data_IF_162358548279
#
_entry.id   IF_162358548279
#
_cell.length_a   1.000
_cell.length_b   1.000
_cell.length_c   1.000
_cell.angle_alpha   90.00
_cell.angle_beta   90.00
_cell.angle_gamma   90.00
#
_symmetry.space_group_name_H-M   'P 1'
#
loop_
_entity.id
_entity.type
_entity.pdbx_description
1 polymer ?
#
# COMPACT_ATOMS: atom_id res chain seq x y z
N UNK A 1 -17.04 -6.01 -11.80
CA UNK A 1 -15.83 -5.36 -11.97
C UNK A 1 -14.49 -6.61 -11.23
N UNK A 2 -12.91 -6.25 -11.42
CA UNK A 2 -12.25 -6.96 -10.94
C UNK A 2 -11.84 -5.80 -9.57
N UNK A 3 -11.28 -5.94 -8.48
CA UNK A 3 -11.53 -5.40 -7.81
C UNK A 3 -9.59 -4.52 -7.81
N UNK A 4 -9.50 -3.59 -7.12
CA UNK A 4 -7.93 -3.59 -7.41
C UNK A 4 -7.12 -4.67 -7.05
N UNK A 5 -7.50 -5.64 -6.00
CA UNK A 5 -6.61 -6.56 -5.34
C UNK A 5 -6.72 -8.27 -6.10
N UNK A 6 -7.64 -7.65 -7.04
CA UNK A 6 -7.77 -9.04 -8.06
C UNK A 6 -6.78 -9.05 -9.28
N UNK A 7 -6.87 -7.40 -9.85
CA UNK A 7 -6.05 -7.30 -10.57
C UNK A 7 -4.76 -7.19 -10.70
N UNK A 8 -4.01 -6.99 -9.27
CA UNK A 8 -2.84 -6.92 -8.61
C UNK A 8 -2.25 -8.57 -9.00
N UNK A 9 -3.14 -9.45 -8.01
CA UNK A 9 -3.08 -10.82 -8.08
C UNK A 9 -2.98 -11.41 -9.22
N UNK A 10 -3.31 -11.35 -10.26
CA UNK A 10 -3.82 -11.67 -11.25
C UNK A 10 -2.25 -11.48 -12.03
N UNK A 11 -1.95 -10.09 -11.90
CA UNK A 11 -0.67 -10.14 -13.36
C UNK A 11 0.29 -9.85 -12.26
N UNK A 12 0.25 -10.33 -10.72
CA UNK A 12 1.37 -11.07 -10.45
C UNK A 12 1.59 -12.40 -10.60
N UNK A 13 0.66 -13.61 -11.12
CA UNK A 13 0.43 -14.57 -11.03
C UNK A 13 0.87 -14.80 -12.46
N UNK A 14 -0.08 -14.01 -13.48
CA UNK A 14 0.78 -14.01 -14.67
C UNK A 14 2.46 -14.06 -15.52
N UNK A 15 3.20 -13.46 -14.29
CA UNK A 15 4.48 -13.11 -14.26
C UNK A 15 5.00 -14.56 -14.28
N UNK A 16 4.40 -15.62 -13.93
CA UNK A 16 5.00 -17.12 -13.82
C UNK A 16 6.15 -17.29 -12.71
N UNK A 17 6.55 -16.23 -11.89
CA UNK A 17 8.02 -16.41 -11.12
C UNK A 17 7.41 -17.30 -10.00
N UNK A 18 8.41 -18.41 -9.74
CA UNK A 18 8.52 -19.59 -8.48
C UNK A 18 8.41 -17.91 -7.18
N UNK A 19 7.02 -18.47 -6.37
CA UNK A 19 6.90 -18.12 -4.72
C UNK A 19 5.95 -16.67 -5.28
N UNK A 20 5.70 -16.96 -6.16
CA UNK A 20 4.35 -15.77 -6.10
C UNK A 20 3.02 -16.00 -5.38
N UNK A 21 2.75 -16.94 -5.40
CA UNK A 21 1.89 -17.73 -4.69
C UNK A 21 1.79 -17.24 -2.92
N UNK A 22 3.12 -17.52 -2.33
CA UNK A 22 3.64 -16.86 -1.13
C UNK A 22 3.48 -15.41 -1.03
N UNK A 23 4.17 -15.50 -1.98
CA UNK A 23 4.04 -13.77 -1.69
C UNK A 23 2.65 -13.19 -1.57
N UNK A 24 1.59 -13.58 -2.71
CA UNK A 24 0.48 -13.02 -2.16
C UNK A 24 -0.23 -13.43 -1.00
N UNK A 25 -0.16 -14.48 -0.73
CA UNK A 25 -0.45 -14.86 0.60
C UNK A 25 -0.08 -13.84 1.67
N UNK A 26 1.34 -13.64 1.38
CA UNK A 26 2.02 -12.88 2.53
C UNK A 26 1.59 -10.96 2.32
N UNK A 27 1.15 -10.98 1.12
CA UNK A 27 0.64 -9.27 0.71
C UNK A 27 -0.57 -9.22 1.81
N UNK A 28 -1.28 -10.11 1.54
CA UNK A 28 -2.74 -10.05 2.25
C UNK A 28 -2.33 -10.43 4.03
N UNK A 29 -1.93 -11.03 4.25
CA UNK A 29 -1.90 -11.21 5.85
C UNK A 29 -1.02 -10.20 6.64
N UNK A 30 -0.13 -9.15 5.24
CA UNK A 30 0.71 -7.88 6.10
C UNK A 30 0.13 -6.29 5.66
N UNK A 31 -1.41 -6.60 5.26
CA UNK A 31 -2.29 -5.73 4.96
C UNK A 31 -1.90 -4.68 3.58
N UNK A 32 -1.18 -5.34 2.71
CA UNK A 32 -0.61 -4.91 1.56
C UNK A 32 -1.97 -3.93 0.91
N UNK A 33 -3.42 -4.46 0.78
CA UNK A 33 -4.57 -4.43 0.35
C UNK A 33 -5.37 -3.24 1.03
N UNK A 34 -4.98 -3.14 2.03
CA UNK A 34 -5.90 -2.35 2.78
C UNK A 34 -5.23 -1.08 3.64
N UNK A 35 -3.89 -1.34 3.81
CA UNK A 35 -3.17 -0.10 3.88
C UNK A 35 -3.10 0.82 3.26
N UNK A 36 -2.78 2.52 3.34
CA UNK A 36 -2.93 3.56 3.29
C UNK A 36 -1.58 3.63 2.80
N UNK A 37 -1.33 4.43 1.39
CA UNK A 37 0.06 4.67 0.45
C UNK A 37 0.48 5.88 1.67
N UNK A 38 0.16 6.39 2.82
CA UNK A 38 0.39 7.65 3.00
C UNK A 38 -0.09 8.19 4.02
N UNK A 39 0.42 8.98 4.50
CA UNK A 39 -0.43 9.47 6.30
C UNK A 39 -1.24 10.08 5.98
N UNK A 40 -0.57 11.52 5.13
CA UNK A 40 -1.63 12.69 4.93
C UNK A 40 -1.32 13.46 3.51
N UNK A 41 -0.63 12.40 2.67
CA UNK A 41 -0.10 12.77 1.44
C UNK A 41 -1.35 12.12 0.35
N UNK A 42 -0.87 11.25 -0.88
CA UNK A 42 -1.52 11.07 -2.04
C UNK A 42 -2.27 9.53 -1.47
N UNK A 43 -3.25 9.47 -1.55
CA UNK A 43 -3.96 7.94 -1.26
C UNK A 43 -4.03 7.71 0.09
N UNK A 44 -3.94 8.36 0.77
CA UNK A 44 -4.03 8.33 2.56
C UNK A 44 -5.10 7.96 3.16
N UNK A 45 -5.80 7.09 2.01
CA UNK A 45 -7.04 6.46 2.86
C UNK A 45 -6.99 4.52 2.56
N UNK A 46 -7.69 3.71 3.23
CA UNK A 46 -7.81 2.30 2.81
C UNK A 46 -7.68 2.09 1.39
N UNK A 47 -6.74 1.03 1.17
CA UNK A 47 -6.56 0.80 0.11
C UNK A 47 -5.64 1.70 -1.10
N UNK A 48 -5.13 2.26 -0.32
CA UNK A 48 -4.62 3.17 -1.17
C UNK A 48 -2.94 2.95 -1.34
N UNK A 49 -2.39 1.66 -0.53
CA UNK A 49 -1.22 1.22 -1.28
C UNK A 49 -1.42 0.16 -2.22
N UNK A 50 -2.18 -0.33 -2.40
CA UNK A 50 -2.23 -1.14 -3.69
C UNK A 50 -3.10 -0.43 -4.68
N UNK A 51 -4.39 0.42 -4.95
CA UNK A 51 -4.18 1.25 -5.81
C UNK A 51 -2.99 2.18 -6.47
N UNK A 52 -2.07 2.40 -4.92
CA UNK A 52 -0.92 3.34 -5.80
C UNK A 52 -0.29 2.38 -6.65
N UNK A 53 0.28 0.95 -6.22
CA UNK A 53 1.03 0.20 -6.71
C UNK A 53 0.04 0.15 -8.41
N UNK A 54 -0.96 -0.27 -8.28
CA UNK A 54 -1.41 -0.44 -9.35
C UNK A 54 -1.43 0.63 -10.92
N UNK A 55 -1.46 1.66 -10.24
CA UNK A 55 -1.29 3.00 -11.01
C UNK A 55 0.37 3.14 -11.71
N UNK A 56 0.91 2.57 -10.52
CA UNK A 56 2.46 3.02 -10.80
C UNK A 56 2.60 1.58 -11.78
N UNK A 57 2.34 0.38 -11.99
CA UNK A 57 2.31 -0.09 -12.98
C UNK A 57 1.35 0.10 -14.34
N UNK A 58 0.45 0.90 -14.36
CA UNK A 58 0.17 0.90 -15.36
C UNK A 58 0.88 1.76 -16.30
N UNK A 59 1.46 2.80 -15.41
CA UNK A 59 1.96 3.93 -16.09
C UNK A 59 3.66 3.22 -16.75
N UNK A 60 4.51 2.49 -15.75
CA UNK A 60 5.59 1.56 -16.17
C UNK A 60 5.16 1.13 -17.19
N UNK A 61 4.12 0.28 -17.51
CA UNK A 61 4.06 -0.58 -18.99
C UNK A 61 3.80 0.34 -20.08
N UNK A 62 3.31 1.40 -19.82
CA UNK A 62 3.53 2.01 -21.45
C UNK A 62 4.46 2.70 -20.98
N UNK A 63 5.42 3.42 -20.34
CA UNK A 63 6.60 3.80 -20.14
C UNK A 63 7.71 2.49 -21.18
N UNK A 64 7.53 1.37 -20.45
CA UNK A 64 8.03 0.51 -21.50
C UNK A 64 8.10 0.21 -23.11
N UNK A 65 6.66 -0.24 -22.92
CA UNK A 65 6.09 -0.42 -24.42
C UNK A 65 6.73 0.93 -25.45
N UNK A 66 6.70 1.81 -25.30
CA UNK A 66 7.14 2.72 -25.74
C UNK A 66 8.39 3.67 -26.08
N UNK A 67 9.28 3.19 -24.79
CA UNK A 67 10.68 3.46 -24.50
C UNK A 67 11.80 2.37 -24.94
N UNK A 68 11.13 0.87 -24.31
CA UNK A 68 11.73 -0.44 -23.96
C UNK A 68 11.04 -1.35 -24.13
N UNK A 69 10.58 -1.73 -25.67
CA UNK A 69 9.58 -2.83 -26.04
C UNK A 69 10.35 -4.04 -25.83
N UNK A 70 11.35 -4.60 -26.46
CA UNK A 70 12.28 -5.28 -26.10
C UNK A 70 12.92 -5.43 -25.34
N UNK A 71 13.38 -4.39 -24.82
CA UNK A 71 14.63 -4.79 -23.90
C UNK A 71 14.49 -4.84 -22.29
N UNK A 72 13.47 -4.73 -22.20
CA UNK A 72 12.76 -4.59 -20.75
C UNK A 72 11.80 -5.82 -20.61
N UNK A 73 12.22 -6.65 -20.09
CA UNK A 73 10.51 -8.12 -20.16
C UNK A 73 9.48 -7.21 -18.78
N UNK A 74 8.14 -7.89 -19.50
CA UNK A 74 6.91 -7.11 -18.68
C UNK A 74 6.78 -7.92 -17.60
N UNK A 75 7.54 -8.76 -16.92
CA UNK A 75 7.46 -9.77 -15.95
C UNK A 75 8.13 -9.24 -15.12
N UNK A 76 9.57 -8.46 -15.27
CA UNK A 76 10.30 -7.40 -14.65
C UNK A 76 9.56 -5.90 -14.22
N UNK A 77 8.83 -5.85 -15.33
CA UNK A 77 8.00 -4.05 -15.29
C UNK A 77 6.78 -4.48 -13.84
N UNK A 78 5.94 -5.46 -14.10
CA UNK A 78 4.87 -5.88 -13.10
C UNK A 78 6.15 -6.06 -11.20
N UNK A 79 6.71 -7.00 -11.37
CA UNK A 79 7.08 -7.07 -10.19
C UNK A 79 7.59 -5.57 -9.51
N UNK A 80 8.43 -5.34 -10.21
CA UNK A 80 9.22 -3.73 -9.63
C UNK A 80 8.44 -2.93 -9.16
N UNK A 81 7.35 -2.64 -10.24
CA UNK A 81 6.18 -1.80 -10.23
C UNK A 81 4.90 -1.97 -9.33
N UNK A 82 4.94 -2.71 -8.84
CA UNK A 82 3.43 -3.96 -8.03
C UNK A 82 4.39 -3.96 -6.57
N UNK A 83 5.44 -3.90 -6.28
CA UNK A 83 6.11 -4.33 -5.22
C UNK A 83 7.07 -2.91 -4.63
N UNK A 84 7.40 -2.32 -5.29
CA UNK A 84 7.91 -0.76 -5.31
C UNK A 84 7.82 -0.62 -3.53
N UNK A 85 6.54 -0.60 -3.20
CA UNK A 85 6.48 -0.07 -1.71
C UNK A 85 5.64 -0.98 -0.86
N UNK A 86 6.18 -2.62 -1.08
CA UNK A 86 5.90 -3.65 -0.48
C UNK A 86 5.99 -3.32 1.09
N UNK A 87 7.26 -2.22 1.34
CA UNK A 87 8.02 -2.34 2.93
C UNK A 87 7.33 -0.97 3.48
N UNK A 88 5.63 -1.21 3.13
CA UNK A 88 5.22 0.27 3.86
C UNK A 88 4.02 -0.54 4.92
N UNK A 89 3.99 -2.06 4.32
CA UNK A 89 3.27 -2.89 5.06
C UNK A 89 3.35 -3.23 6.32
N UNK A 90 2.58 -3.69 7.27
CA UNK A 90 2.73 -4.03 8.47
C UNK A 90 3.87 -4.81 8.70
N UNK A 91 4.30 -5.41 9.89
CA UNK A 91 5.14 -5.97 10.74
C UNK A 91 4.90 -6.62 11.65
N UNK A 92 5.20 -8.54 11.63
CA UNK A 92 4.46 -9.33 13.04
C UNK A 92 3.20 -9.80 13.32
N UNK A 93 1.96 -8.92 12.37
CA UNK A 93 0.70 -9.35 12.40
C UNK A 93 0.65 -8.01 13.20
N UNK A 94 1.37 -6.56 12.95
CA UNK A 94 0.58 -5.52 13.19
C UNK A 94 0.76 -4.59 12.09
N UNK A 95 -0.44 -3.44 11.58
CA UNK A 95 -0.68 -2.56 10.71
C UNK A 95 1.00 -1.51 10.22
N UNK A 96 1.15 -1.23 9.44
CA UNK A 96 1.78 -0.08 9.10
C UNK A 96 1.66 1.10 9.50
N UNK A 97 0.48 1.70 9.46
CA UNK A 97 -0.30 3.10 9.63
C UNK A 97 -1.54 2.26 10.61
N UNK A 98 -1.81 3.30 11.51
CA UNK A 98 -2.69 3.53 12.00
C UNK A 98 -3.62 4.86 12.24
N UNK A 99 -4.92 5.00 12.67
CA UNK A 99 -5.90 5.69 12.26
C UNK A 99 -5.20 7.39 13.58
N UNK A 100 -5.07 8.45 12.73
CA UNK A 100 -4.89 9.56 13.55
C UNK A 100 -5.96 10.13 14.19
N UNK A 101 -6.17 9.88 15.39
CA UNK A 101 -7.96 9.61 16.18
C UNK A 101 -7.61 11.14 17.04
N UNK A 102 -8.13 12.23 17.04
CA UNK A 102 -8.39 13.50 17.21
C UNK A 102 -8.82 13.56 18.63
N UNK A 103 -8.54 13.83 19.79
CA UNK A 103 -9.46 14.23 20.72
C UNK A 103 -10.87 15.64 20.09
N UNK A 104 -11.82 15.40 20.35
CA UNK A 104 -12.58 16.31 20.24
C UNK A 104 -12.66 17.40 21.11
N UNK A 105 -13.04 18.85 20.64
CA UNK A 105 -13.32 20.24 22.04
C UNK A 105 -14.24 19.52 22.99
N UNK A 106 -13.87 19.49 24.01
CA UNK A 106 -14.82 19.13 25.23
C UNK A 106 -15.94 20.64 24.90
N UNK A 107 -17.84 20.52 25.59
CA UNK A 107 -18.07 21.94 25.52
C UNK A 107 -18.94 21.55 26.37
N UNK A 108 -20.05 22.40 27.41
CA UNK A 108 -20.80 22.14 28.23
C UNK A 108 -22.06 21.28 28.39
N UNK A 109 -22.07 21.26 26.24
CA UNK A 109 -23.57 20.19 25.68
C UNK A 109 -22.70 19.11 25.62
N UNK A 110 -21.48 19.24 25.60
CA UNK A 110 -20.71 17.42 25.11
C UNK A 110 -19.34 17.75 25.71
N UNK A 111 -19.69 17.32 26.87
CA UNK A 111 -17.97 17.30 28.01
C UNK A 111 -17.15 16.09 27.28
N UNK A 112 -17.84 15.17 26.83
CA UNK A 112 -17.10 13.69 26.15
C UNK A 112 -17.04 13.55 24.90
N UNK A 113 -16.30 14.47 23.93
CA UNK A 113 -16.67 14.28 22.72
C UNK A 113 -16.18 13.01 21.85
N UNK A 114 -16.24 12.36 21.03
CA UNK A 114 -15.93 10.77 20.61
C UNK A 114 -14.77 11.60 19.82
N UNK A 115 -13.76 10.99 19.58
CA UNK A 115 -12.31 10.90 18.99
C UNK A 115 -12.85 10.94 17.73
N UNK A 116 -12.35 12.20 17.07
CA UNK A 116 -12.74 12.18 15.22
C UNK A 116 -11.25 11.94 14.56
N UNK A 117 -11.06 11.17 13.24
CA UNK A 117 -10.28 11.11 12.42
C UNK A 117 -9.50 11.90 12.00
N UNK A 118 -8.54 12.93 12.13
CA UNK A 118 -7.60 13.82 11.56
C UNK A 118 -8.20 13.83 9.90
N UNK A 119 -8.94 14.92 9.45
CA UNK A 119 -9.22 15.15 7.60
C UNK A 119 -7.52 15.37 7.26
N UNK A 120 -6.61 16.38 7.74
CA UNK A 120 -5.29 16.92 7.63
C UNK A 120 -4.18 15.84 7.09
N UNK A 121 -4.38 14.88 8.09
CA UNK A 121 -3.02 13.61 8.26
C UNK A 121 -4.32 12.42 9.23
N UNK A 122 -4.50 11.90 7.80
CA UNK A 122 -5.86 10.73 8.58
C UNK A 122 -4.74 9.24 9.11
N UNK A 123 -3.65 9.51 8.55
CA UNK A 123 -3.29 8.22 9.19
C UNK A 123 -1.79 8.49 10.21
N UNK A 124 -1.20 7.34 10.84
CA UNK A 124 -0.17 7.86 11.39
C UNK A 124 0.81 6.04 11.36
N UNK A 125 2.21 6.78 11.12
CA UNK A 125 3.14 5.45 11.02
C UNK A 125 3.09 4.70 12.27
N UNK A 126 2.45 3.42 12.59
CA UNK A 126 2.76 2.86 14.02
C UNK A 126 4.00 2.59 14.61
N UNK A 127 3.41 3.46 15.69
CA UNK A 127 5.36 3.13 16.77
C UNK A 127 5.46 2.04 17.07
N UNK A 128 4.47 1.20 16.89
CA UNK A 128 5.52 -0.07 17.57
C UNK A 128 5.46 -1.43 16.87
N UNK A 129 6.47 -0.68 15.26
CA UNK A 129 6.75 -1.63 14.39
C UNK A 129 8.35 -1.03 14.72
N UNK A 130 9.04 -2.22 14.20
CA UNK A 130 10.56 -1.04 13.83
C UNK A 130 10.79 -0.25 12.68
N UNK A 131 11.84 0.59 13.39
CA UNK A 131 11.78 1.80 11.70
C UNK A 131 12.93 1.14 11.04
N UNK A 132 12.61 0.82 9.67
CA UNK A 132 13.12 0.87 8.60
C UNK A 132 12.63 1.45 7.38
N UNK A 133 13.30 1.74 6.93
CA UNK A 133 12.89 2.70 5.69
C UNK A 133 11.99 1.46 4.80
N UNK A 134 10.88 2.04 4.33
CA UNK A 134 9.98 1.17 3.30
C UNK A 134 11.20 0.47 2.53
N UNK A 135 11.68 1.23 1.73
CA UNK A 135 12.82 1.35 0.10
C UNK A 135 13.61 -0.08 0.65
N UNK A 136 14.40 -0.43 2.42
CA UNK A 136 14.98 -1.61 2.27
C UNK A 136 14.31 -2.41 2.44
N UNK A 137 12.94 -2.22 3.07
CA UNK A 137 11.84 -3.51 3.47
C UNK A 137 11.04 -4.15 2.17
N UNK A 138 11.81 -3.12 1.28
CA UNK A 138 10.70 -3.88 -0.34
C UNK A 138 12.32 -4.69 -1.24
N UNK A 139 13.01 -4.92 -0.47
CA UNK A 139 14.23 -5.54 -1.38
C UNK A 139 13.89 -6.85 -1.00
#
# INVERSE_FOLDING_TARGET
MNTVQEKIEGLLIETGRAGILDLIDMMRKSGFFTQPCSGAFHLAKEGGLAEHSLNVFCLMEKLRDVLYPEEIAWESVAVCALLHDLGKCGQFGKPGYIPNMLKGRATKANPNPEPVQSEKKPYLTNPDLLYIDHEIRSI
#
